data_IF_025220110343
#
_entry.id   IF_025220110343
#
_cell.length_a   1.000
_cell.length_b   1.000
_cell.length_c   1.000
_cell.angle_alpha   90.00
_cell.angle_beta   90.00
_cell.angle_gamma   90.00
#
_symmetry.space_group_name_H-M   'P 1'
#
loop_
_entity.id
_entity.type
_entity.pdbx_description
1 polymer ?
#
# COMPACT_ATOMS: atom_id res chain seq x y z
N UNK A 1 -30.92 -4.23 15.08
CA UNK A 1 -29.43 -5.58 15.70
C UNK A 1 -29.13 -6.91 14.74
N UNK A 2 -28.37 -6.55 13.98
CA UNK A 2 -28.28 -8.03 13.61
C UNK A 2 -27.36 -8.49 14.48
N UNK A 3 -27.41 -9.78 14.01
CA UNK A 3 -27.19 -11.64 14.71
C UNK A 3 -25.96 -11.76 14.76
N UNK A 4 -25.02 -10.80 15.14
CA UNK A 4 -23.95 -10.73 15.23
C UNK A 4 -23.01 -11.76 14.16
N UNK A 5 -23.22 -12.78 13.08
CA UNK A 5 -22.75 -13.68 12.20
C UNK A 5 -22.09 -13.13 11.00
N UNK A 6 -21.07 -13.44 10.83
CA UNK A 6 -20.76 -12.69 9.34
C UNK A 6 -21.77 -12.96 8.53
N UNK A 7 -21.93 -12.40 7.33
CA UNK A 7 -23.08 -12.86 6.23
C UNK A 7 -22.04 -13.55 5.47
N UNK A 8 -23.00 -14.78 4.60
CA UNK A 8 -22.27 -15.63 3.69
C UNK A 8 -21.37 -15.31 2.72
N UNK A 9 -21.51 -14.03 2.13
CA UNK A 9 -20.66 -13.34 1.11
C UNK A 9 -18.89 -12.65 1.64
N UNK A 10 -18.94 -13.52 3.31
CA UNK A 10 -17.73 -12.88 3.54
C UNK A 10 -16.89 -14.16 4.48
N UNK A 11 -17.29 -15.25 3.07
CA UNK A 11 -16.89 -16.74 3.21
C UNK A 11 -15.52 -17.08 3.02
N UNK A 12 -14.56 -17.36 3.76
CA UNK A 12 -12.79 -17.36 3.35
C UNK A 12 -12.74 -18.44 2.94
N UNK A 13 -11.95 -19.35 2.37
CA UNK A 13 -11.25 -20.31 1.80
C UNK A 13 -10.39 -20.30 2.74
N UNK A 14 -10.05 -21.61 3.13
CA UNK A 14 -8.91 -22.42 4.20
C UNK A 14 -7.48 -22.16 3.17
N UNK A 15 -7.01 -21.43 3.78
CA UNK A 15 -5.21 -21.55 3.30
C UNK A 15 -4.30 -23.03 2.93
N UNK A 16 -4.33 -23.07 1.60
CA UNK A 16 -3.66 -24.82 1.49
C UNK A 16 -3.13 -24.60 -0.24
N UNK A 17 -2.15 -25.92 -0.45
CA UNK A 17 -2.20 -26.14 -2.27
C UNK A 17 -0.50 -25.66 -1.65
N UNK A 18 0.24 -26.39 -2.75
CA UNK A 18 1.40 -26.10 -3.17
C UNK A 18 2.16 -24.92 -3.14
N UNK A 19 1.64 -24.21 -4.16
CA UNK A 19 2.25 -22.34 -4.18
C UNK A 19 2.23 -22.00 -2.51
N UNK A 20 0.52 -22.15 -1.74
CA UNK A 20 0.90 -21.20 -0.23
C UNK A 20 1.96 -21.83 0.39
N UNK A 21 2.19 -23.24 0.31
CA UNK A 21 3.14 -23.84 0.65
C UNK A 21 4.64 -23.57 0.66
N UNK A 22 4.65 -23.17 -0.75
CA UNK A 22 5.88 -22.91 -0.84
C UNK A 22 6.23 -21.19 -0.94
N UNK A 23 5.39 -20.32 -0.82
CA UNK A 23 5.46 -18.85 -0.12
C UNK A 23 5.56 -19.23 1.20
N UNK A 24 5.20 -19.94 1.95
CA UNK A 24 4.96 -20.10 3.34
C UNK A 24 5.88 -20.26 3.76
N UNK A 25 6.43 -21.50 3.21
CA UNK A 25 8.28 -21.98 3.43
C UNK A 25 9.18 -20.90 3.45
N UNK A 26 9.11 -19.99 2.21
CA UNK A 26 10.42 -19.05 2.06
C UNK A 26 10.42 -17.87 2.84
N UNK A 27 9.04 -17.31 3.45
CA UNK A 27 8.65 -16.41 4.64
C UNK A 27 9.21 -16.53 5.74
N UNK A 28 8.86 -18.04 6.01
CA UNK A 28 9.11 -18.63 7.30
C UNK A 28 11.12 -18.85 7.38
N UNK A 29 11.44 -19.39 6.08
CA UNK A 29 13.22 -19.54 6.08
C UNK A 29 13.53 -18.56 5.93
N UNK A 30 13.47 -17.42 5.59
CA UNK A 30 13.99 -15.44 5.38
C UNK A 30 13.55 -15.03 6.79
N UNK A 31 13.04 -15.29 7.68
CA UNK A 31 12.80 -14.57 8.87
C UNK A 31 11.58 -13.72 8.15
N UNK A 32 11.04 -13.61 7.20
CA UNK A 32 10.39 -12.49 6.95
C UNK A 32 8.66 -11.65 7.43
N UNK A 33 8.82 -10.78 7.56
CA UNK A 33 7.06 -10.43 7.86
C UNK A 33 6.21 -10.16 7.04
N UNK A 34 4.98 -10.34 7.04
CA UNK A 34 3.93 -10.15 5.88
C UNK A 34 3.13 -9.80 6.64
N UNK A 35 2.34 -8.51 6.32
CA UNK A 35 0.88 -8.36 6.47
C UNK A 35 -0.18 -9.32 5.92
N UNK A 36 0.10 -9.92 5.27
CA UNK A 36 -0.90 -11.40 4.90
C UNK A 36 -1.41 -12.23 6.33
N UNK A 37 -0.08 -12.45 7.02
CA UNK A 37 -0.14 -13.35 8.43
C UNK A 37 -0.46 -12.60 9.60
N UNK A 38 0.22 -11.09 9.79
CA UNK A 38 0.21 -9.84 10.68
C UNK A 38 -1.45 -9.34 10.99
N UNK A 39 -1.64 -9.29 9.44
CA UNK A 39 -3.15 -8.52 9.55
C UNK A 39 -4.26 -9.51 9.44
N UNK A 40 -4.13 -11.12 9.22
CA UNK A 40 -4.96 -12.25 9.48
C UNK A 40 -5.53 -12.22 7.98
N UNK A 41 -4.87 -11.72 7.10
CA UNK A 41 -5.93 -11.22 5.91
C UNK A 41 -6.39 -12.31 5.11
N UNK A 42 -7.96 -12.29 4.81
CA UNK A 42 -8.84 -12.78 4.15
C UNK A 42 -8.22 -13.86 2.93
N UNK A 43 -7.37 -13.34 2.20
CA UNK A 43 -6.96 -13.21 0.69
C UNK A 43 -5.82 -14.26 0.75
N UNK A 44 -5.12 -14.65 1.65
CA UNK A 44 -3.83 -15.21 2.52
C UNK A 44 -3.52 -16.12 1.18
N UNK A 45 -4.82 -17.10 1.60
CA UNK A 45 -4.65 -18.65 0.27
C UNK A 45 -4.69 -18.22 -1.05
N UNK A 46 -5.68 -17.40 -1.22
CA UNK A 46 -5.20 -17.11 -2.85
C UNK A 46 -4.40 -16.35 -3.27
N UNK A 47 -4.03 -15.25 -2.77
CA UNK A 47 -2.96 -14.74 -2.82
C UNK A 47 -1.58 -15.31 -3.10
N UNK A 48 -1.12 -16.36 -1.98
CA UNK A 48 -0.34 -17.30 -1.98
C UNK A 48 -0.15 -18.28 -2.79
N UNK A 49 -1.07 -18.95 -3.22
CA UNK A 49 -1.18 -19.43 -4.12
C UNK A 49 -0.45 -19.08 -5.46
N UNK A 50 -1.07 -18.08 -6.06
CA UNK A 50 -0.99 -17.03 -6.54
C UNK A 50 0.65 -16.42 -6.96
N UNK A 51 1.69 -16.60 -5.77
CA UNK A 51 2.95 -15.76 -6.07
C UNK A 51 2.71 -14.61 -5.65
N UNK A 52 1.78 -14.01 -5.07
CA UNK A 52 1.44 -12.94 -4.74
C UNK A 52 1.62 -12.31 -2.89
N UNK A 53 2.66 -11.87 -2.78
CA UNK A 53 2.20 -11.61 -1.23
C UNK A 53 3.08 -10.05 -0.59
N UNK A 54 2.45 -9.54 0.24
CA UNK A 54 2.58 -8.20 0.63
C UNK A 54 3.85 -8.26 1.88
N UNK A 55 5.18 -7.88 1.77
CA UNK A 55 6.05 -7.80 2.54
C UNK A 55 6.06 -6.72 3.70
N UNK A 56 6.00 -6.73 4.58
CA UNK A 56 6.02 -6.05 5.73
C UNK A 56 7.53 -5.52 6.64
N UNK A 57 8.17 -3.84 6.34
CA UNK A 57 9.20 -4.27 6.74
C UNK A 57 9.41 -3.49 7.90
N UNK A 58 10.69 -3.17 8.25
CA UNK A 58 10.85 -2.39 9.66
C UNK A 58 10.63 -2.84 11.27
N UNK A 59 10.20 -4.17 10.86
CA UNK A 59 9.65 -5.15 12.04
C UNK A 59 8.68 -5.60 12.21
N UNK A 60 7.98 -5.99 13.42
CA UNK A 60 6.14 -5.82 13.28
C UNK A 60 5.30 -5.61 14.77
N UNK A 61 6.21 -4.67 15.27
CA UNK A 61 5.55 -4.18 16.49
C UNK A 61 5.51 -2.59 15.72
N UNK A 62 4.62 -1.61 15.71
CA UNK A 62 4.36 -0.48 15.33
C UNK A 62 4.29 0.57 16.68
N UNK A 63 4.79 1.67 16.27
CA UNK A 63 4.53 2.25 17.31
C UNK A 63 2.99 3.50 17.37
N UNK A 64 2.03 3.26 16.50
CA UNK A 64 0.67 3.71 16.53
C UNK A 64 -0.23 2.53 16.54
N UNK A 65 -1.06 2.46 17.38
CA UNK A 65 -2.16 2.51 17.92
C UNK A 65 -3.88 2.28 17.13
N UNK A 66 -3.83 1.90 15.49
CA UNK A 66 -4.88 2.44 14.89
C UNK A 66 -5.50 0.94 14.89
N UNK A 67 -7.31 1.70 15.31
CA UNK A 67 -8.14 0.71 15.95
C UNK A 67 -8.93 -0.47 15.27
N UNK A 68 -8.32 -0.37 13.86
CA UNK A 68 -8.49 -1.28 13.05
C UNK A 68 -7.45 -2.12 12.66
N UNK A 69 -6.00 -2.41 13.34
CA UNK A 69 -5.27 -2.58 12.93
C UNK A 69 -5.21 -4.38 13.60
N UNK A 70 -4.36 -5.17 13.45
CA UNK A 70 -3.84 -6.42 14.21
C UNK A 70 -2.78 -6.01 14.44
N UNK A 71 -1.73 -5.54 14.18
CA UNK A 71 -0.63 -5.46 14.12
C UNK A 71 -0.23 -4.59 15.78
N UNK A 72 0.95 -5.76 16.91
CA UNK A 72 1.32 -5.35 17.93
C UNK A 72 1.46 -3.48 18.17
N UNK A 73 1.20 -3.19 18.98
CA UNK A 73 1.63 -1.76 19.25
C UNK A 73 2.62 -2.05 20.37
N UNK A 74 3.97 -1.28 20.30
CA UNK A 74 4.66 -0.90 20.90
C UNK A 74 5.99 -0.70 20.98
N UNK A 75 7.14 -0.87 21.58
CA UNK A 75 8.68 -0.19 21.08
C UNK A 75 9.14 -1.44 20.08
N UNK A 76 9.19 -0.70 19.45
CA UNK A 76 10.13 -1.70 18.22
C UNK A 76 11.14 -2.00 18.26
N UNK A 77 12.23 -2.81 18.04
CA UNK A 77 13.48 -3.54 17.71
C UNK A 77 13.98 -2.49 16.63
N UNK A 78 15.59 -2.38 17.33
CA UNK A 78 16.28 -1.35 16.69
C UNK A 78 16.40 -1.93 14.97
N UNK A 79 16.38 -1.27 14.17
CA UNK A 79 16.34 -1.73 12.56
C UNK A 79 17.21 -2.95 11.86
N UNK A 80 16.91 -3.52 11.55
CA UNK A 80 17.62 -4.99 10.71
C UNK A 80 18.49 -4.20 9.30
N UNK A 81 19.76 -3.74 9.72
CA UNK A 81 20.18 -3.25 8.16
C UNK A 81 20.38 -4.33 7.06
N UNK A 82 20.72 -5.92 7.04
CA UNK A 82 19.91 -6.54 6.55
C UNK A 82 18.59 -6.79 5.73
N UNK A 83 17.60 -6.67 6.58
CA UNK A 83 16.29 -6.53 5.79
C UNK A 83 16.10 -6.40 4.02
N UNK A 84 16.58 -5.18 3.69
CA UNK A 84 16.68 -5.44 2.49
C UNK A 84 16.71 -6.37 1.42
N UNK A 85 18.00 -6.75 2.09
CA UNK A 85 18.70 -7.70 1.08
C UNK A 85 17.54 -9.19 1.27
N UNK A 86 17.60 -9.36 2.58
CA UNK A 86 16.31 -10.28 2.75
C UNK A 86 15.12 -10.42 2.05
N UNK A 87 14.56 -9.22 1.78
CA UNK A 87 13.03 -9.06 0.99
C UNK A 87 13.76 -9.48 0.05
N UNK A 88 14.71 -8.49 -0.94
CA UNK A 88 14.57 -8.09 -2.71
C UNK A 88 15.33 -10.11 -3.05
N UNK A 89 15.90 -10.92 -2.08
CA UNK A 89 16.26 -12.11 -2.36
C UNK A 89 15.36 -13.10 -2.41
N UNK A 90 13.93 -12.66 -1.63
CA UNK A 90 12.53 -13.44 -1.00
C UNK A 90 12.09 -12.79 -2.50
N UNK A 91 11.60 -12.18 -2.63
CA UNK A 91 11.19 -11.37 -4.47
C UNK A 91 11.98 -12.30 -5.17
N UNK A 92 12.62 -12.66 -5.28
CA UNK A 92 13.53 -13.25 -6.46
C UNK A 92 12.96 -14.60 -6.25
N UNK A 93 13.21 -15.27 -5.14
CA UNK A 93 12.94 -16.37 -4.70
C UNK A 93 11.95 -16.89 -5.37
N UNK A 94 10.65 -15.99 -4.67
CA UNK A 94 9.26 -16.42 -5.31
C UNK A 94 8.79 -15.91 -6.74
N UNK A 95 9.34 -15.72 -7.31
CA UNK A 95 9.73 -15.05 -8.83
C UNK A 95 8.54 -14.35 -8.94
N UNK A 96 8.28 -12.95 -8.23
CA UNK A 96 7.06 -12.08 -8.16
C UNK A 96 7.33 -11.11 -9.46
N UNK A 97 6.06 -11.25 -10.33
CA UNK A 97 5.91 -10.38 -11.06
C UNK A 97 5.41 -8.83 -10.29
N UNK A 98 5.09 -8.58 -9.35
CA UNK A 98 4.33 -7.74 -8.70
C UNK A 98 4.58 -8.16 -7.47
N UNK A 99 5.56 -6.91 -6.63
CA UNK A 99 5.55 -6.73 -5.44
C UNK A 99 4.73 -6.16 -5.02
N UNK A 100 4.55 -5.98 -3.48
CA UNK A 100 3.68 -4.98 -2.64
C UNK A 100 4.66 -5.12 -1.36
N UNK A 101 5.24 -3.69 -0.96
CA UNK A 101 6.06 -3.49 0.30
C UNK A 101 4.98 -2.96 1.00
N UNK A 102 4.92 -2.90 2.51
CA UNK A 102 3.98 -2.07 3.55
C UNK A 102 5.14 -2.07 4.72
N UNK A 103 4.78 -1.55 5.80
CA UNK A 103 5.71 -1.47 6.86
C UNK A 103 4.93 -0.94 8.34
N UNK A 104 5.36 -0.98 9.37
CA UNK A 104 4.85 -0.44 10.70
C UNK A 104 5.24 0.97 10.62
N UNK A 105 4.70 1.33 11.13
CA UNK A 105 5.37 2.96 11.91
C UNK A 105 6.02 2.90 12.62
N UNK A 106 7.14 3.76 12.83
CA UNK A 106 8.38 4.37 13.35
C UNK A 106 8.52 5.88 13.59
N UNK A 107 7.82 5.89 14.28
CA UNK A 107 7.61 7.68 14.89
C UNK A 107 8.75 7.84 16.10
N UNK A 108 9.57 6.25 16.26
CA UNK A 108 10.54 6.21 17.02
C UNK A 108 11.81 6.63 16.71
N UNK A 109 12.21 6.67 14.85
CA UNK A 109 13.23 7.37 14.54
C UNK A 109 13.20 8.56 14.04
N UNK A 110 14.70 8.81 14.04
CA UNK A 110 14.58 10.39 13.46
C UNK A 110 14.38 10.76 11.94
N UNK A 111 14.01 9.74 11.33
CA UNK A 111 13.91 9.66 9.69
C UNK A 111 12.69 8.82 9.66
N UNK A 112 11.82 8.58 10.75
CA UNK A 112 10.88 7.35 10.26
C UNK A 112 10.43 6.07 9.62
N UNK A 113 12.05 5.94 9.37
CA UNK A 113 12.81 4.71 8.61
C UNK A 113 12.49 5.03 7.44
N UNK A 114 12.44 6.07 6.12
CA UNK A 114 12.52 6.86 5.17
C UNK A 114 14.03 6.09 4.73
N UNK A 115 14.80 6.22 5.45
CA UNK A 115 16.46 5.50 4.45
C UNK A 115 16.28 3.66 4.52
N UNK A 116 15.76 2.95 5.44
CA UNK A 116 15.21 1.61 5.46
C UNK A 116 14.36 1.59 4.19
N UNK A 117 12.84 2.05 4.00
CA UNK A 117 12.21 2.10 2.69
C UNK A 117 12.99 2.68 1.89
N UNK A 118 13.74 3.57 1.04
CA UNK A 118 14.22 3.69 0.29
C UNK A 118 15.11 2.38 0.00
N UNK A 119 15.97 2.12 0.92
CA UNK A 119 17.05 1.01 0.17
C UNK A 119 16.37 -0.04 0.48
N UNK A 120 15.49 -0.66 0.76
CA UNK A 120 14.21 -1.99 0.33
C UNK A 120 13.86 -1.94 -1.03
N UNK A 121 13.81 -1.17 -1.60
CA UNK A 121 12.91 -0.73 -3.04
C UNK A 121 14.15 -0.45 -3.15
N UNK A 122 15.08 0.19 -3.75
CA UNK A 122 16.31 0.00 -4.22
C UNK A 122 17.06 -1.45 -4.35
N UNK A 123 16.74 -2.31 -3.31
CA UNK A 123 17.96 -3.61 -3.27
C UNK A 123 16.52 -4.44 -3.83
N UNK A 124 15.47 -4.46 -4.03
CA UNK A 124 14.41 -5.63 -4.94
C UNK A 124 14.86 -4.72 -6.45
N UNK A 125 14.64 -3.47 -6.65
CA UNK A 125 14.85 -3.01 -7.87
C UNK A 125 15.98 -3.84 -8.66
N UNK A 126 17.08 -3.54 -8.27
CA UNK A 126 18.47 -3.88 -8.47
C UNK A 126 18.44 -5.63 -8.42
N UNK A 127 18.09 -6.39 -7.56
CA UNK A 127 17.95 -7.67 -7.50
C UNK A 127 16.68 -8.24 -9.03
N UNK A 128 15.50 -7.46 -8.86
CA UNK A 128 14.64 -7.71 -9.47
C UNK A 128 14.31 -6.75 -10.35
N UNK A 129 14.78 -6.86 -11.64
CA UNK A 129 14.36 -5.29 -12.58
C UNK A 129 13.06 -5.51 -13.30
N UNK A 130 12.62 -6.86 -13.76
CA UNK A 130 11.23 -6.84 -14.25
C UNK A 130 10.18 -6.57 -12.96
N UNK A 131 10.34 -6.60 -11.78
CA UNK A 131 9.87 -7.02 -10.60
C UNK A 131 8.63 -5.60 -11.00
N UNK A 132 7.48 -5.16 -11.05
CA UNK A 132 6.79 -3.97 -10.55
C UNK A 132 6.83 -3.82 -9.23
N UNK A 133 7.33 -2.68 -8.13
CA UNK A 133 7.22 -2.53 -6.87
C UNK A 133 5.91 -1.36 -6.75
N UNK A 134 4.78 -1.63 -5.77
CA UNK A 134 3.76 -1.40 -5.00
C UNK A 134 4.81 -0.62 -3.92
N UNK A 135 4.52 -0.28 -3.24
CA UNK A 135 4.02 0.53 -1.93
C UNK A 135 3.06 0.92 -1.02
N UNK A 136 3.14 0.67 0.42
CA UNK A 136 2.10 1.30 1.02
C UNK A 136 2.92 1.99 2.32
N UNK A 137 2.90 3.38 1.78
CA UNK A 137 4.24 3.86 3.01
C UNK A 137 3.05 4.61 4.34
N UNK A 138 4.08 4.82 5.40
CA UNK A 138 3.29 5.69 6.30
C UNK A 138 3.30 6.91 5.97
N UNK A 139 2.55 7.74 6.81
CA UNK A 139 2.39 9.39 6.10
C UNK A 139 3.56 10.07 6.85
N UNK A 140 4.86 9.76 7.30
CA UNK A 140 5.71 10.22 7.65
C UNK A 140 5.70 11.39 8.71
N UNK A 141 4.68 11.25 8.99
CA UNK A 141 3.69 12.34 10.03
C UNK A 141 4.54 14.01 9.54
N UNK A 142 3.80 14.04 7.51
CA UNK A 142 3.74 15.45 7.10
C UNK A 142 4.67 15.55 6.51
N UNK A 143 6.09 14.79 7.28
CA UNK A 143 7.56 15.87 6.64
C UNK A 143 7.82 15.29 5.09
N UNK A 144 7.36 16.43 4.39
CA UNK A 144 8.30 16.01 2.93
C UNK A 144 10.02 15.85 2.74
N UNK A 145 10.67 16.15 3.37
CA UNK A 145 11.77 15.93 3.60
C UNK A 145 12.24 14.25 3.37
N UNK A 146 11.22 13.65 4.47
CA UNK A 146 11.33 11.79 4.60
C UNK A 146 10.79 11.70 3.29
N UNK A 147 9.39 11.80 2.86
CA UNK A 147 9.26 11.57 1.87
C UNK A 147 9.51 12.25 0.37
N UNK A 148 10.28 12.69 0.27
CA UNK A 148 11.47 13.04 -0.89
C UNK A 148 12.43 11.75 -0.89
N UNK A 149 12.91 11.61 0.38
CA UNK A 149 14.19 10.63 0.66
C UNK A 149 13.75 10.07 0.30
N UNK A 150 12.40 8.78 0.56
CA UNK A 150 12.00 7.54 -0.01
C UNK A 150 11.91 8.03 -1.26
N UNK A 151 11.06 8.96 -1.73
CA UNK A 151 10.55 8.61 -3.61
C UNK A 151 12.20 8.76 -4.34
N UNK A 152 13.39 8.63 -3.89
CA UNK A 152 14.27 8.35 -4.54
C UNK A 152 14.94 7.13 -5.27
N UNK A 153 13.92 5.95 -4.23
CA UNK A 153 14.20 4.85 -4.41
C UNK A 153 13.56 4.16 -5.78
N UNK A 154 12.21 5.46 -6.26
CA UNK A 154 11.70 5.29 -7.82
C UNK A 154 10.39 4.14 -7.43
N UNK A 155 9.82 3.94 -6.92
CA UNK A 155 9.01 2.87 -6.80
C UNK A 155 7.97 3.09 -7.70
N UNK A 156 7.02 1.87 -8.58
CA UNK A 156 6.36 2.36 -9.66
C UNK A 156 5.05 2.97 -9.29
N UNK A 157 4.31 2.31 -7.83
CA UNK A 157 3.45 2.89 -7.41
C UNK A 157 3.50 3.09 -6.25
N UNK A 158 3.27 4.69 -5.81
CA UNK A 158 3.08 4.94 -4.41
C UNK A 158 1.73 5.05 -3.60
N UNK A 159 1.73 3.63 -2.82
CA UNK A 159 0.14 3.76 -2.18
C UNK A 159 0.36 4.79 -0.58
N UNK A 160 -0.85 5.38 0.20
CA UNK A 160 -1.05 5.65 1.49
C UNK A 160 -2.88 5.57 1.14
N UNK A 161 -2.63 4.41 2.22
CA UNK A 161 -4.45 4.71 2.80
C UNK A 161 -5.29 5.69 3.28
N UNK A 162 -6.16 6.23 3.40
CA UNK A 162 -6.99 6.99 3.98
C UNK A 162 -7.81 6.07 5.16
N UNK A 163 -7.87 4.72 4.93
CA UNK A 163 -8.35 3.71 5.58
C UNK A 163 -9.69 4.37 6.06
N UNK A 164 -10.52 5.80 6.04
CA UNK A 164 -11.37 5.57 6.51
C UNK A 164 -12.11 7.55 5.82
N UNK A 165 -13.31 7.86 5.96
CA UNK A 165 -13.99 9.06 5.98
C UNK A 165 -13.25 10.24 6.81
N UNK A 166 -13.21 11.35 6.42
CA UNK A 166 -12.20 12.07 7.33
C UNK A 166 -13.32 12.52 8.80
N UNK A 167 -14.24 12.48 8.82
CA UNK A 167 -15.32 12.68 10.14
C UNK A 167 -14.02 11.37 10.80
N UNK A 168 -14.52 10.13 10.53
CA UNK A 168 -14.16 9.04 11.30
C UNK A 168 -12.47 8.36 11.63
N UNK A 169 -11.87 9.98 10.91
CA UNK A 169 -10.17 9.69 10.83
C UNK A 169 -9.73 9.35 12.11
N UNK A 170 -10.05 10.16 12.94
CA UNK A 170 -9.73 10.89 14.07
C UNK A 170 -9.79 9.37 15.70
N UNK A 171 -10.83 8.86 14.81
CA UNK A 171 -11.67 7.92 15.76
C UNK A 171 -10.89 6.44 15.36
N UNK A 172 -10.01 6.45 14.27
CA UNK A 172 -10.26 5.33 13.85
C UNK A 172 -8.56 5.21 13.66
N UNK A 173 -7.97 6.22 13.38
CA UNK A 173 -6.44 5.90 13.19
C UNK A 173 -5.80 6.58 14.28
N UNK A 174 -5.06 6.37 15.02
CA UNK A 174 -4.27 7.13 16.63
C UNK A 174 -3.42 8.11 16.20
N UNK A 175 -2.86 8.26 15.03
CA UNK A 175 -1.88 9.32 14.63
C UNK A 175 -2.26 9.97 13.19
N UNK A 176 -2.45 9.69 12.52
CA UNK A 176 -2.57 9.84 11.12
C UNK A 176 -3.76 11.25 11.39
N UNK A 177 -3.50 11.89 10.60
CA UNK A 177 -4.58 12.64 10.12
C UNK A 177 -4.66 12.96 8.36
N UNK A 178 -6.05 12.98 8.24
CA UNK A 178 -6.54 13.12 7.07
C UNK A 178 -6.22 13.91 5.81
N UNK A 179 -6.12 15.30 6.21
CA UNK A 179 -5.62 16.63 5.63
C UNK A 179 -3.70 15.84 5.41
N UNK A 180 -3.35 15.68 5.99
CA UNK A 180 -1.54 14.86 5.95
C UNK A 180 -2.00 13.97 5.23
N UNK A 181 -2.81 12.91 5.09
CA UNK A 181 -2.88 11.55 4.34
C UNK A 181 -2.89 12.36 2.35
N UNK A 182 -3.52 13.12 2.62
CA UNK A 182 -4.53 13.63 1.31
C UNK A 182 -2.84 14.51 0.67
N UNK A 183 -2.43 15.26 1.67
CA UNK A 183 -1.15 15.87 1.73
C UNK A 183 0.32 14.69 0.69
N UNK A 184 0.49 13.92 1.22
CA UNK A 184 1.24 13.12 0.61
C UNK A 184 1.34 12.09 -0.59
N UNK A 185 -0.14 11.93 -0.84
CA UNK A 185 -0.49 11.84 -2.25
C UNK A 185 -0.31 12.46 -3.29
N UNK A 186 -0.97 13.88 -2.55
CA UNK A 186 -0.47 15.29 -3.36
C UNK A 186 0.62 15.25 -3.89
N UNK A 187 1.77 15.40 -2.62
CA UNK A 187 3.14 15.61 -3.14
C UNK A 187 3.74 14.28 -3.82
N UNK A 188 3.41 13.38 -3.71
CA UNK A 188 3.96 12.03 -4.59
C UNK A 188 3.26 12.26 -5.66
N UNK A 189 2.28 12.66 -6.18
CA UNK A 189 1.84 12.71 -7.55
C UNK A 189 2.30 13.79 -8.24
N UNK A 190 2.74 15.08 -7.79
CA UNK A 190 3.17 16.24 -7.99
C UNK A 190 4.67 16.03 -8.49
N UNK A 191 5.39 14.74 -8.02
CA UNK A 191 7.10 14.04 -8.49
C UNK A 191 6.90 13.29 -9.88
N UNK A 192 5.16 13.07 -10.23
CA UNK A 192 5.04 12.60 -11.34
C UNK A 192 4.77 10.89 -11.01
N UNK A 193 4.81 10.45 -9.68
CA UNK A 193 4.52 9.21 -8.86
C UNK A 193 2.53 8.78 -9.43
N UNK A 194 2.56 7.22 -9.85
CA UNK A 194 0.99 7.25 -9.62
C UNK A 194 0.88 6.92 -8.08
N UNK A 195 -0.34 7.09 -7.74
CA UNK A 195 -0.66 6.74 -6.44
C UNK A 195 -1.73 6.05 -6.34
N UNK A 196 -1.92 5.65 -5.07
CA UNK A 196 -2.56 4.83 -4.64
C UNK A 196 -3.67 4.97 -3.57
N UNK A 197 -4.83 5.00 -2.90
CA UNK A 197 -5.34 4.65 -1.87
C UNK A 197 -6.35 3.74 -1.35
N UNK A 198 -6.84 3.51 -0.52
CA UNK A 198 -7.68 2.71 -0.19
C UNK A 198 -8.56 2.66 1.33
N UNK A 199 -9.51 2.48 1.50
CA UNK A 199 -10.71 2.78 2.07
C UNK A 199 -11.20 1.44 2.77
N UNK A 200 -11.92 1.31 4.20
CA UNK A 200 -12.16 0.44 4.95
C UNK A 200 -13.69 0.50 4.76
N UNK A 201 -15.11 0.19 4.80
CA UNK A 201 -16.56 0.23 4.58
C UNK A 201 -16.77 -0.75 5.85
N UNK A 202 -17.90 -0.01 7.07
CA UNK A 202 -18.03 -0.43 7.87
C UNK A 202 -18.33 -0.05 9.44
N UNK A 203 -17.50 0.93 9.24
CA UNK A 203 -16.82 2.00 10.09
C UNK A 203 -17.62 2.98 10.61
N UNK A 204 -19.17 3.16 10.36
CA UNK A 204 -19.86 3.86 10.65
C UNK A 204 -19.89 5.15 9.49
N UNK A 205 -19.05 4.91 8.29
CA UNK A 205 -19.49 6.18 6.74
C UNK A 205 -20.62 5.71 6.65
N UNK A 206 -20.89 7.32 6.07
CA UNK A 206 -22.04 7.47 5.07
C UNK A 206 -21.68 7.52 3.94
N UNK A 207 -22.62 6.61 2.59
CA UNK A 207 -22.69 7.41 1.07
C UNK A 207 -21.88 8.42 0.62
N UNK A 208 -22.62 9.47 1.47
CA UNK A 208 -22.15 10.57 0.78
C UNK A 208 -20.72 11.09 1.06
N UNK A 209 -20.08 10.38 2.80
CA UNK A 209 -18.60 10.62 3.03
C UNK A 209 -17.94 10.02 2.15
N UNK A 210 -18.07 8.61 1.95
CA UNK A 210 -17.44 8.03 0.64
C UNK A 210 -17.04 8.62 -0.86
N UNK A 211 -17.97 9.41 -1.33
CA UNK A 211 -18.07 9.70 -2.45
C UNK A 211 -17.29 11.34 -2.54
N UNK A 212 -17.28 12.07 -1.16
CA UNK A 212 -16.73 12.85 -0.94
C UNK A 212 -14.74 12.73 -0.68
N UNK A 213 -14.41 11.73 -0.02
CA UNK A 213 -13.21 10.85 -0.19
C UNK A 213 -12.97 10.26 -1.46
N UNK A 214 -13.76 10.03 -2.53
CA UNK A 214 -13.05 9.52 -3.41
C UNK A 214 -13.24 11.21 -4.41
N UNK A 215 -13.25 12.10 -4.17
CA UNK A 215 -13.39 13.13 -4.93
C UNK A 215 -12.28 14.25 -4.29
N UNK A 216 -12.08 13.82 -2.85
CA UNK A 216 -10.77 14.35 -2.29
C UNK A 216 -9.61 13.71 -2.74
N UNK A 217 -9.58 12.25 -2.86
CA UNK A 217 -8.26 11.67 -3.52
C UNK A 217 -7.66 11.89 -4.75
N UNK A 218 -9.04 12.37 -5.72
CA UNK A 218 -8.91 12.74 -6.65
C UNK A 218 -8.34 13.67 -7.39
N UNK A 219 -8.45 14.98 -6.25
CA UNK A 219 -8.10 16.43 -6.34
C UNK A 219 -6.68 16.16 -5.81
N UNK A 220 -6.00 15.22 -4.95
CA UNK A 220 -4.63 15.01 -4.12
C UNK A 220 -3.86 14.31 -5.51
N UNK A 221 -4.82 14.30 -6.42
CA UNK A 221 -4.27 13.45 -7.58
C UNK A 221 -4.28 11.84 -7.64
N UNK A 222 -4.39 10.95 -6.88
CA UNK A 222 -4.58 10.06 -6.73
C UNK A 222 -5.47 9.43 -8.16
N UNK A 223 -5.33 8.20 -8.17
CA UNK A 223 -5.89 7.53 -9.24
C UNK A 223 -6.06 6.03 -9.44
N UNK A 224 -5.53 5.46 -8.96
CA UNK A 224 -5.78 4.40 -8.25
C UNK A 224 -6.62 4.09 -6.92
N UNK A 225 -7.58 3.39 -6.60
CA UNK A 225 -8.27 3.14 -5.53
C UNK A 225 -8.96 2.07 -4.81
N UNK A 226 -8.64 1.29 -3.74
CA UNK A 226 -9.02 0.17 -3.47
C UNK A 226 -10.37 0.12 -2.07
N UNK A 227 -11.64 -0.66 -2.27
CA UNK A 227 -12.76 -0.25 -1.17
C UNK A 227 -12.54 -1.95 -0.86
N UNK A 228 -12.65 -2.06 0.38
CA UNK A 228 -12.91 -3.35 0.97
C UNK A 228 -13.86 -3.37 2.26
N UNK A 229 -14.22 -4.43 3.00
CA UNK A 229 -15.02 -4.21 4.17
C UNK A 229 -14.08 -4.56 5.09
N UNK A 230 -14.48 -3.71 6.52
CA UNK A 230 -13.46 -3.33 7.50
C UNK A 230 -14.13 -4.99 8.10
N UNK A 231 -12.92 -5.72 8.72
CA UNK A 231 -13.47 -7.04 9.46
C UNK A 231 -12.56 -6.57 10.90
N UNK A 232 -13.36 -6.21 11.99
CA UNK A 232 -12.99 -6.44 13.09
C UNK A 232 -11.63 -7.68 13.87
N UNK A 233 -10.51 -7.48 13.89
CA UNK A 233 -9.53 -8.74 14.18
C UNK A 233 -10.02 -9.05 15.83
N UNK A 234 -10.25 -8.36 16.44
CA UNK A 234 -10.27 -8.45 18.24
C UNK A 234 -10.98 -8.19 18.54
N UNK A 235 -11.77 -8.00 19.71
CA UNK A 235 -12.74 -7.86 20.30
C UNK A 235 -12.54 -6.33 20.88
N UNK A 236 -10.92 -6.00 21.73
CA UNK A 236 -10.85 -4.04 21.39
C UNK A 236 -10.89 -3.76 20.21
N UNK A 237 -10.40 -4.06 19.46
CA UNK A 237 -10.08 -3.25 17.97
C UNK A 237 -11.97 -2.51 17.86
N UNK A 238 -11.63 -1.44 16.85
CA UNK A 238 -13.65 -0.96 16.30
C UNK A 238 -14.02 -1.76 16.03
N UNK A 239 -15.44 -1.66 16.62
CA UNK A 239 -16.69 -2.74 16.40
C UNK A 239 -17.20 -2.10 14.93
N UNK A 240 -17.62 -3.30 13.96
CA UNK A 240 -18.15 -3.62 12.52
C UNK A 240 -19.69 -2.96 13.22
N UNK A 241 -19.59 -1.50 12.45
CA UNK A 241 -21.07 -1.11 12.25
C UNK A 241 -21.77 -1.61 11.19
N UNK A 242 -21.28 -2.04 9.82
CA UNK A 242 -22.35 -3.07 9.31
C UNK A 242 -21.59 -3.59 8.22
N UNK A 243 -22.52 -4.86 8.15
CA UNK A 243 -21.84 -5.38 7.29
C UNK A 243 -22.32 -4.74 5.38
N UNK A 244 -21.38 -4.55 4.31
CA UNK A 244 -21.95 -3.73 3.18
C UNK A 244 -22.24 -5.09 2.61
N UNK A 245 -23.64 -4.91 1.56
CA UNK A 245 -24.00 -6.21 0.27
C UNK A 245 -22.68 -5.68 -0.79
N UNK A 246 -22.53 -6.68 -1.08
CA UNK A 246 -21.69 -6.58 -2.36
C UNK A 246 -21.96 -5.85 -3.48
N UNK A 247 -23.00 -5.89 -3.78
CA UNK A 247 -23.98 -4.98 -4.63
C UNK A 247 -23.46 -3.02 -4.29
N UNK A 248 -23.98 -3.23 -3.37
CA UNK A 248 -22.79 -1.86 -3.21
C UNK A 248 -21.75 -1.16 -3.38
N UNK A 249 -20.47 -2.56 -3.49
CA UNK A 249 -19.15 -1.84 -3.84
C UNK A 249 -19.36 -2.08 -4.97
N UNK A 250 -20.11 -3.27 -6.00
CA UNK A 250 -19.72 -3.51 -7.48
C UNK A 250 -20.50 -1.80 -7.45
N UNK A 251 -21.42 -1.26 -7.32
CA UNK A 251 -21.87 0.45 -7.17
C UNK A 251 -20.80 1.18 -7.24
N UNK A 252 -20.00 1.50 -5.99
CA UNK A 252 -18.49 2.12 -6.00
C UNK A 252 -17.58 1.94 -6.65
N UNK A 253 -17.20 0.88 -7.54
CA UNK A 253 -16.14 0.63 -8.25
C UNK A 253 -16.70 1.50 -9.59
N UNK A 254 -18.05 0.96 -10.05
CA UNK A 254 -18.73 2.19 -10.69
C UNK A 254 -18.75 3.73 -10.80
N UNK A 255 -19.00 4.26 -9.96
CA UNK A 255 -18.72 5.81 -9.39
C UNK A 255 -17.29 5.96 -9.53
N UNK A 256 -16.28 5.18 -8.87
CA UNK A 256 -14.99 5.74 -8.82
C UNK A 256 -14.57 5.60 -10.49
N UNK A 257 -14.55 4.90 -11.20
CA UNK A 257 -14.38 4.70 -12.40
C UNK A 257 -15.13 5.91 -13.61
N UNK A 258 -16.31 6.09 -13.20
CA UNK A 258 -16.89 7.33 -13.54
C UNK A 258 -16.45 8.57 -13.31
N UNK A 259 -15.70 8.80 -11.82
CA UNK A 259 -15.58 10.07 -11.39
C UNK A 259 -14.03 9.99 -11.92
N UNK A 260 -13.24 9.12 -12.64
CA UNK A 260 -12.16 9.70 -13.09
C UNK A 260 -10.89 8.72 -12.64
N UNK A 261 -11.05 7.57 -11.65
CA UNK A 261 -10.26 6.72 -11.44
C UNK A 261 -9.60 5.62 -12.47
N UNK A 262 -8.59 5.36 -12.86
CA UNK A 262 -7.76 4.64 -13.74
C UNK A 262 -7.90 3.28 -13.44
N UNK A 263 -8.30 2.77 -11.76
CA UNK A 263 -8.16 1.68 -11.54
C UNK A 263 -9.36 1.64 -9.95
N UNK A 264 -10.30 0.77 -9.94
CA UNK A 264 -11.10 0.61 -8.59
C UNK A 264 -10.99 -0.98 -8.42
N UNK A 265 -10.66 -1.39 -7.34
CA UNK A 265 -10.99 -2.44 -7.10
C UNK A 265 -12.01 -2.60 -6.01
N UNK A 266 -13.42 -3.11 -5.38
CA UNK A 266 -14.16 -2.83 -4.70
C UNK A 266 -14.59 -4.46 -4.33
N UNK A 267 -15.05 -4.75 -3.05
CA UNK A 267 -15.67 -5.93 -2.78
C UNK A 267 -15.30 -6.58 -1.57
N UNK A 268 -16.30 -7.11 -0.74
CA UNK A 268 -15.74 -7.58 0.73
C UNK A 268 -14.80 -7.72 1.11
N UNK A 269 -14.17 -8.76 0.07
CA UNK A 269 -12.49 -9.21 0.87
C UNK A 269 -11.45 -8.56 0.44
N UNK A 270 -11.56 -7.70 -0.86
CA UNK A 270 -11.02 -6.25 -1.15
C UNK A 270 -9.71 -5.79 0.03
N UNK A 271 -8.40 -5.76 -0.02
CA UNK A 271 -7.10 -5.09 0.66
C UNK A 271 -6.16 -4.02 -0.29
N UNK A 272 -5.65 -3.43 0.29
CA UNK A 272 -4.98 -2.38 -0.67
C UNK A 272 -4.37 -3.60 -1.31
N UNK A 273 -3.42 -4.52 -1.34
CA UNK A 273 -2.86 -5.50 -2.57
C UNK A 273 -3.33 -6.25 -2.56
N UNK A 274 -4.56 -6.40 -2.66
CA UNK A 274 -5.39 -7.48 -3.12
C UNK A 274 -5.72 -7.18 -4.79
N UNK A 275 -5.54 -8.16 -5.81
CA UNK A 275 -5.38 -8.02 -7.25
C UNK A 275 -4.77 -7.02 -7.53
N UNK A 276 -3.37 -6.55 -6.94
CA UNK A 276 -2.86 -5.36 -7.21
C UNK A 276 -1.64 -5.47 -8.57
N UNK A 277 -1.58 -7.03 -9.01
CA UNK A 277 -1.07 -7.22 -10.05
C UNK A 277 -1.99 -6.82 -11.04
N UNK A 278 -3.51 -6.90 -11.40
CA UNK A 278 -4.30 -6.27 -11.91
C UNK A 278 -3.79 -5.25 -12.76
N UNK A 279 -3.38 -4.12 -11.54
CA UNK A 279 -3.08 -2.79 -12.25
C UNK A 279 -1.82 -2.52 -12.95
N UNK A 280 -1.26 -3.73 -13.29
CA UNK A 280 0.41 -3.59 -14.12
C UNK A 280 0.31 -3.12 -15.44
N UNK A 281 -0.77 -3.17 -15.94
CA UNK A 281 -0.76 -2.76 -17.84
C UNK A 281 -1.00 -1.29 -17.29
N UNK A 282 -1.28 -0.68 -16.14
CA UNK A 282 -1.73 1.09 -16.35
C UNK A 282 0.00 1.03 -15.67
N UNK A 283 0.65 0.57 -15.09
CA UNK A 283 2.29 1.03 -14.55
C UNK A 283 3.51 1.10 -15.86
N UNK A 284 2.61 0.00 -16.61
CA UNK A 284 4.05 0.17 -18.07
C UNK A 284 4.02 0.86 -18.96
N UNK A 285 2.93 1.52 -19.09
CA UNK A 285 2.28 2.92 -20.16
C UNK A 285 2.96 3.98 -19.61
N UNK A 286 3.46 4.00 -18.25
CA UNK A 286 3.65 5.61 -17.28
C UNK A 286 5.13 5.96 -17.79
N UNK A 287 5.88 5.04 -17.41
CA UNK A 287 7.45 5.23 -17.41
C UNK A 287 7.95 6.05 -18.55
N UNK A 288 7.30 6.30 -20.34
CA UNK A 288 8.06 7.25 -20.96
C UNK A 288 8.22 8.85 -20.88
N UNK A 289 7.97 9.09 -19.78
CA UNK A 289 7.59 10.63 -19.61
C UNK A 289 8.59 10.91 -18.28
N UNK A 290 9.20 10.67 -17.61
CA UNK A 290 9.70 11.03 -16.64
C UNK A 290 11.92 10.57 -16.51
N UNK A 291 12.50 10.92 -17.41
CA UNK A 291 13.72 11.46 -17.30
C UNK A 291 14.29 11.49 -18.32
N UNK A 292 14.26 12.53 -19.29
CA UNK A 292 14.89 13.18 -20.52
C UNK A 292 16.23 13.78 -19.78
N UNK A 293 17.07 12.95 -19.56
CA UNK A 293 18.76 13.84 -19.13
C UNK A 293 18.96 15.09 -19.91
N UNK A 294 19.02 15.71 -18.56
CA UNK A 294 19.25 17.32 -18.99
C UNK A 294 21.23 17.13 -19.58
N UNK A 295 21.78 16.12 -19.82
CA UNK A 295 23.30 15.76 -20.19
C UNK A 295 23.40 16.44 -21.51
N UNK A 296 22.94 16.10 -22.49
CA UNK A 296 23.26 16.30 -23.73
C UNK A 296 23.25 18.02 -24.50
N UNK A 297 22.97 18.83 -23.75
CA UNK A 297 23.30 20.43 -23.84
C UNK A 297 24.50 20.96 -23.77
N UNK A 298 25.64 20.64 -23.41
CA UNK A 298 26.78 21.09 -23.47
C UNK A 298 28.05 20.83 -23.73
N UNK A 299 27.77 19.98 -25.15
CA UNK A 299 28.99 19.65 -26.48
C UNK A 299 28.78 20.19 -27.89
N UNK A 300 28.01 20.66 -28.29
CA UNK A 300 27.53 21.53 -29.37
C UNK A 300 27.84 22.57 -29.52
N UNK A 301 28.86 23.62 -28.57
CA UNK A 301 29.16 24.59 -29.02
C UNK A 301 30.96 25.14 -28.11
N UNK A 302 31.76 24.50 -29.06
CA UNK A 302 33.10 24.94 -29.06
C UNK A 302 33.70 24.25 -30.21
N UNK A 303 33.42 24.59 -31.51
CA UNK A 303 34.08 24.88 -32.75
C UNK A 303 33.87 25.46 -33.75
N UNK A 304 34.10 26.66 -33.47
CA UNK A 304 34.02 27.74 -34.57
C UNK A 304 34.11 28.78 -34.09
N UNK A 305 35.43 29.43 -34.01
CA UNK A 305 36.74 30.38 -33.82
C UNK A 305 38.21 30.32 -34.69
N UNK A 306 38.48 30.23 -35.39
CA UNK A 306 39.97 30.65 -35.61
C UNK A 306 39.80 30.88 -37.10
N UNK A 307 41.11 31.88 -37.40
CA UNK A 307 40.49 32.94 -38.57
C UNK A 307 40.82 32.07 -39.86
#
# INVERSE_FOLDING_TARGET
MGDGRKPAWLKISIPGGEGYAAVSGIVRQHGLHTICSSGMCPNIAECWANRVATFMILGDICTRACRFCATPTGHPLPIDAQEPQRVARSVKLMGLAYCVITSVNRDDLPDQGAIAWRDTVRAIAQLNPQTTIEVLIPDFSGRTDLIDTFLESSPHVVGHNLETVERLSRSVRSRADYPTSLGLLRHAAQRGFRTKSGLMLGLGESRDEVLRTMDDLLAAGCRMITIGQYLQPRPQNAPVERYVHPDEFAEYRQLALERGFEFAECGPLVRSSYRADRAQHLVAHGNAGGHRNEREKTSHNEARTNP
#
